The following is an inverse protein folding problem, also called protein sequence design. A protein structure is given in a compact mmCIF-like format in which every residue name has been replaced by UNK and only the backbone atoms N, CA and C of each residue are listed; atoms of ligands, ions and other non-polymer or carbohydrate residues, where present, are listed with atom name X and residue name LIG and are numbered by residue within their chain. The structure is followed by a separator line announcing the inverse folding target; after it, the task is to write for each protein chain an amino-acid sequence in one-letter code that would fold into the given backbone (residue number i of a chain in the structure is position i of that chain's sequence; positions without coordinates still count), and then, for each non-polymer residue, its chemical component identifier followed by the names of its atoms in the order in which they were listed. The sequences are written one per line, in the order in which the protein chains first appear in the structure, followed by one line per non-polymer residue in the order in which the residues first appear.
data_IF_976277169703
#
_entry.id   IF_976277169703
#
_cell.length_a   1.000
_cell.length_b   1.000
_cell.length_c   1.000
_cell.angle_alpha   90.00
_cell.angle_beta   90.00
_cell.angle_gamma   90.00
#
_symmetry.space_group_name_H-M   'P 1'
#
loop_
_entity.id
_entity.type
_entity.pdbx_description
1 polymer ?
#
# COMPACT_ATOMS: atom_id res chain seq x y z
N UNK A 1 -7.95 10.29 18.64
CA UNK A 1 -9.21 9.39 18.13
C UNK A 1 -9.30 8.60 15.86
N UNK A 2 -9.16 10.19 15.84
CA UNK A 2 -8.78 9.89 14.46
C UNK A 2 -7.85 9.24 13.70
N UNK A 3 -6.62 9.23 13.94
CA UNK A 3 -5.73 8.36 13.55
C UNK A 3 -5.93 6.98 13.65
N UNK A 4 -6.63 6.76 15.15
CA UNK A 4 -6.73 5.01 15.21
C UNK A 4 -7.43 4.33 14.28
N UNK A 5 -8.85 5.26 13.81
CA UNK A 5 -9.63 4.36 12.30
C UNK A 5 -8.61 4.51 11.70
N UNK A 6 -7.82 5.33 10.88
CA UNK A 6 -6.52 5.41 9.89
C UNK A 6 -5.93 3.98 9.68
N UNK A 7 -5.46 3.88 10.90
CA UNK A 7 -4.71 2.22 11.71
C UNK A 7 -5.64 0.87 10.89
N UNK A 8 -6.90 1.44 11.44
CA UNK A 8 -8.03 -0.23 11.42
C UNK A 8 -8.16 -0.11 9.75
N UNK A 9 -8.63 1.28 8.88
CA UNK A 9 -8.38 1.21 7.20
C UNK A 9 -7.49 0.31 6.90
N UNK A 10 -6.00 1.07 7.25
CA UNK A 10 -4.58 0.46 6.67
C UNK A 10 -4.80 -1.17 6.70
N UNK A 11 -5.08 -1.62 8.15
CA UNK A 11 -5.00 -3.36 8.18
C UNK A 11 -6.12 -3.68 7.32
N UNK A 12 -7.38 -3.13 7.51
CA UNK A 12 -8.19 -3.66 6.69
C UNK A 12 -7.72 -4.12 4.67
N UNK A 13 -7.43 -2.60 5.06
CA UNK A 13 -6.67 -3.05 3.50
C UNK A 13 -5.59 -3.46 2.88
N UNK A 14 -4.83 -4.13 3.69
CA UNK A 14 -3.32 -4.79 4.22
C UNK A 14 -3.92 -6.08 3.71
N UNK A 15 -5.11 -6.93 4.93
CA UNK A 15 -5.67 -8.36 5.17
C UNK A 15 -5.98 -8.46 3.52
N UNK A 16 -7.00 -7.69 3.08
CA UNK A 16 -7.85 -7.55 1.99
C UNK A 16 -6.85 -8.05 0.71
N UNK A 17 -6.12 -6.89 0.95
CA UNK A 17 -4.86 -6.94 -0.72
C UNK A 17 -3.66 -7.79 -0.30
N UNK A 18 -3.43 -8.60 0.67
CA UNK A 18 -2.76 -9.58 0.86
C UNK A 18 -3.37 -11.04 0.53
N UNK A 19 -4.75 -11.43 1.23
CA UNK A 19 -5.34 -12.03 1.07
C UNK A 19 -5.56 -12.84 -0.49
N UNK A 20 -6.39 -11.70 -1.53
CA UNK A 20 -6.63 -11.86 -3.11
C UNK A 20 -4.83 -11.95 -3.22
N UNK A 21 -3.97 -10.99 -2.82
CA UNK A 21 -2.64 -11.91 -3.49
C UNK A 21 -1.94 -12.94 -3.16
N UNK A 22 -2.26 -13.26 -2.49
CA UNK A 22 -1.90 -15.06 -1.74
C UNK A 22 -2.91 -16.14 -2.80
N UNK A 23 -4.21 -16.15 -2.54
CA UNK A 23 -4.94 -17.07 -3.38
C UNK A 23 -5.27 -16.56 -4.90
N UNK A 24 -5.96 -15.68 -5.11
CA UNK A 24 -6.07 -15.60 -6.61
C UNK A 24 -5.28 -14.91 -7.38
N UNK A 25 -4.48 -14.13 -7.06
CA UNK A 25 -3.30 -13.16 -7.58
C UNK A 25 -2.41 -14.28 -7.98
N UNK A 26 -1.45 -14.94 -7.13
CA UNK A 26 -0.47 -15.83 -7.53
C UNK A 26 -0.92 -17.41 -7.86
N UNK A 27 -2.05 -17.54 -8.22
CA UNK A 27 -2.54 -18.86 -8.68
C UNK A 27 -2.93 -18.43 -10.19
N UNK A 28 -3.02 -17.64 -10.66
CA UNK A 28 -4.37 -17.15 -12.00
C UNK A 28 -3.50 -16.20 -12.81
N UNK A 29 -3.54 -15.06 -12.07
CA UNK A 29 -3.38 -13.16 -12.39
C UNK A 29 -1.49 -13.40 -13.17
N UNK A 30 -0.82 -13.73 -11.95
CA UNK A 30 0.61 -13.20 -11.97
C UNK A 30 1.11 -13.81 -13.55
N UNK A 31 0.64 -15.19 -13.53
CA UNK A 31 0.82 -16.23 -15.04
C UNK A 31 0.69 -15.78 -16.26
N UNK A 32 -0.84 -15.04 -16.23
CA UNK A 32 -1.23 -14.28 -17.43
C UNK A 32 -0.55 -13.16 -17.82
N UNK A 33 -0.17 -12.64 -16.65
CA UNK A 33 0.53 -11.18 -16.59
C UNK A 33 1.55 -10.88 -17.20
N UNK A 34 2.36 -12.18 -17.10
CA UNK A 34 3.91 -12.76 -17.56
C UNK A 34 4.04 -13.53 -18.56
N UNK A 35 2.94 -13.85 -19.64
CA UNK A 35 2.76 -14.42 -20.79
C UNK A 35 2.17 -13.20 -21.76
N UNK A 36 1.72 -11.83 -20.81
CA UNK A 36 0.91 -10.80 -22.11
C UNK A 36 2.50 -10.19 -22.49
N UNK A 37 2.05 -8.89 -23.07
CA UNK A 37 2.55 -7.82 -23.59
C UNK A 37 3.54 -6.71 -22.58
N UNK A 38 2.87 -6.98 -21.29
CA UNK A 38 3.50 -6.21 -20.44
C UNK A 38 3.95 -6.64 -19.50
N UNK A 39 5.47 -7.81 -19.16
CA UNK A 39 5.48 -8.54 -18.01
C UNK A 39 6.03 -7.61 -17.31
N UNK A 40 6.42 -6.68 -17.23
CA UNK A 40 6.66 -6.04 -16.25
C UNK A 40 5.83 -4.90 -15.55
N UNK A 41 4.51 -5.11 -15.93
CA UNK A 41 3.62 -5.00 -14.63
C UNK A 41 3.22 -5.99 -13.84
N UNK A 42 4.13 -7.31 -13.88
CA UNK A 42 4.09 -8.27 -12.71
C UNK A 42 5.66 -7.79 -12.06
N UNK A 43 6.56 -7.74 -12.67
CA UNK A 43 8.18 -8.30 -12.28
C UNK A 43 8.81 -6.41 -11.97
N UNK A 44 8.19 -4.83 -12.35
CA UNK A 44 8.07 -4.08 -11.27
C UNK A 44 7.53 -3.83 -10.38
N UNK A 45 6.14 -3.58 -11.06
CA UNK A 45 4.82 -3.13 -9.99
C UNK A 45 4.43 -4.02 -9.03
N UNK A 46 4.09 -4.65 -9.51
CA UNK A 46 3.52 -6.03 -8.43
C UNK A 46 4.60 -6.18 -7.30
N UNK A 47 6.07 -6.48 -7.72
CA UNK A 47 6.83 -6.72 -6.96
C UNK A 47 6.86 -5.47 -5.99
N UNK A 48 7.25 -4.37 -6.70
CA UNK A 48 7.27 -3.28 -6.13
C UNK A 48 6.46 -3.05 -4.68
N UNK A 49 5.16 -3.23 -5.40
CA UNK A 49 3.79 -2.60 -4.19
C UNK A 49 3.90 -3.75 -3.37
N UNK A 50 3.86 -5.40 -3.07
CA UNK A 50 4.28 -6.06 -2.25
C UNK A 50 4.93 -5.95 -1.32
N UNK A 51 6.29 -5.83 -1.40
CA UNK A 51 7.27 -5.22 -0.55
C UNK A 51 7.31 -3.77 0.33
N UNK A 52 6.57 -2.92 -0.36
CA UNK A 52 6.47 -1.01 0.45
C UNK A 52 5.34 -1.59 0.75
N UNK A 53 3.86 -2.28 0.32
CA UNK A 53 2.67 -2.24 1.10
C UNK A 53 2.67 -3.29 2.59
N UNK A 54 4.08 -4.05 2.64
CA UNK A 54 3.91 -4.92 4.04
C UNK A 54 4.61 -3.77 5.30
N UNK A 55 4.79 -2.68 5.08
CA UNK A 55 5.53 -1.50 5.89
C UNK A 55 4.36 -0.67 6.11
N UNK A 56 3.24 -0.67 5.41
CA UNK A 56 1.97 -0.04 5.86
C UNK A 56 1.70 0.28 7.17
N UNK A 57 0.97 -1.24 7.56
CA UNK A 57 0.44 -1.13 8.99
C UNK A 57 1.72 -0.87 10.16
N UNK A 58 2.73 -1.35 9.74
CA UNK A 58 3.22 -1.15 11.21
C UNK A 58 3.82 0.66 11.20
N UNK A 59 4.14 1.44 9.96
CA UNK A 59 4.19 2.80 10.16
C UNK A 59 2.77 3.20 10.72
N UNK A 60 1.91 2.88 10.23
CA UNK A 60 0.38 3.96 10.71
C UNK A 60 0.69 3.70 12.53
N UNK A 61 0.82 1.83 12.41
CA UNK A 61 0.74 1.78 14.18
C UNK A 61 2.05 2.81 14.78
N UNK A 62 3.05 3.37 14.37
CA UNK A 62 4.04 4.34 14.82
C UNK A 62 3.55 5.82 14.99
N UNK A 63 2.82 5.95 14.05
CA UNK A 63 2.21 7.43 13.86
C UNK A 63 0.95 7.44 15.19
N UNK A 64 0.36 6.71 14.96
CA UNK A 64 -0.98 6.30 16.04
C UNK A 64 -0.45 6.04 17.60
N UNK A 65 0.57 5.25 17.91
CA UNK A 65 1.19 4.94 19.39
C UNK A 65 2.11 6.84 19.48
N UNK A 66 2.58 7.27 18.80
CA UNK A 66 3.35 8.33 19.33
C UNK A 66 2.59 9.60 19.40
N UNK A 67 1.40 10.00 18.44
CA UNK A 67 0.19 10.75 18.44
C UNK A 67 -0.61 10.36 20.17
N UNK A 68 -0.82 9.19 20.48
CA UNK A 68 -1.30 8.94 21.65
C UNK A 68 -0.51 8.97 22.80
N UNK A 69 0.79 8.95 22.83
CA UNK A 69 1.70 8.91 23.83
C UNK A 69 2.31 10.14 23.94
N UNK A 70 2.01 11.51 23.39
CA UNK A 70 2.96 12.32 23.19
C UNK A 70 1.78 13.75 22.46
N UNK A 71 0.79 13.66 22.41
CA UNK A 71 -0.20 14.10 21.42
C UNK A 71 -0.08 15.71 22.25
N UNK A 72 -0.58 16.08 23.41
CA UNK A 72 -0.48 17.31 23.84
C UNK A 72 1.06 18.44 24.06
N UNK A 73 2.17 17.08 24.64
CA UNK A 73 3.37 17.76 24.33
C UNK A 73 4.14 17.77 23.06
N UNK A 74 3.46 17.11 21.97
CA UNK A 74 4.43 17.34 20.78
C UNK A 74 3.68 18.96 20.54
N UNK A 75 2.95 19.53 20.72
CA UNK A 75 2.57 20.60 20.57
C UNK A 75 3.18 21.86 21.09
N UNK A 76 3.37 21.93 22.49
CA UNK A 76 4.22 22.45 23.25
C UNK A 76 5.48 22.40 23.15
N UNK A 77 6.22 21.72 23.49
CA UNK A 77 7.56 21.35 23.65
C UNK A 77 8.30 19.99 23.20
N UNK A 78 7.63 19.33 21.53
CA UNK A 78 8.56 18.45 21.24
C UNK A 78 8.24 18.72 19.59
N UNK A 79 8.36 20.65 18.95
CA UNK A 79 8.28 20.60 17.36
C UNK A 79 9.25 20.15 16.86
N UNK A 80 10.05 19.22 16.94
CA UNK A 80 10.70 18.60 15.96
C UNK A 80 10.42 17.01 15.69
N UNK A 81 10.01 16.78 16.87
CA UNK A 81 8.60 15.06 16.88
C UNK A 81 7.55 15.27 16.11
N UNK A 82 6.95 16.48 16.25
CA UNK A 82 5.83 16.56 15.77
C UNK A 82 6.08 17.12 13.93
N UNK A 83 7.04 17.46 13.58
CA UNK A 83 7.29 17.72 12.20
C UNK A 83 7.39 15.92 11.44
N UNK A 84 8.24 15.18 12.23
CA UNK A 84 8.90 13.98 12.02
C UNK A 84 7.54 13.42 12.33
N UNK A 85 6.80 12.94 12.77
CA UNK A 85 5.23 12.43 12.69
C UNK A 85 4.36 13.35 11.95
N UNK A 86 4.18 14.30 11.81
CA UNK A 86 3.65 14.95 10.79
C UNK A 86 4.36 14.45 8.67
N UNK A 87 5.38 14.75 8.88
CA UNK A 87 6.47 14.03 7.15
C UNK A 87 6.09 12.83 7.59
N UNK A 88 5.68 11.83 8.17
CA UNK A 88 6.10 10.65 8.37
C UNK A 88 4.11 9.98 7.91
N UNK A 89 3.20 11.25 8.56
CA UNK A 89 1.77 10.92 8.36
C UNK A 89 1.95 11.06 6.40
N UNK A 90 2.31 11.82 6.16
CA UNK A 90 2.18 12.68 4.98
C UNK A 90 2.72 11.77 4.01
N UNK A 91 3.69 11.15 4.21
CA UNK A 91 4.31 9.89 3.25
C UNK A 91 3.67 9.01 3.60
N UNK A 92 3.22 8.62 4.70
CA UNK A 92 2.05 6.90 4.74
C UNK A 92 1.02 7.05 3.78
N UNK A 93 0.03 8.78 3.37
CA UNK A 93 -0.82 9.27 2.77
C UNK A 93 -0.66 8.79 1.25
N UNK A 94 0.92 9.31 0.67
CA UNK A 94 1.24 9.27 -0.88
C UNK A 94 1.37 7.93 -0.78
N UNK A 95 2.29 7.23 0.01
CA UNK A 95 2.52 5.83 -0.37
C UNK A 95 0.90 4.81 -0.29
N UNK A 96 0.16 4.76 0.44
CA UNK A 96 -0.59 4.31 0.14
C UNK A 96 -1.77 4.65 -0.91
N UNK A 97 -1.97 6.11 -1.54
CA UNK A 97 -2.13 6.72 -2.71
C UNK A 97 -1.89 6.26 -4.14
N UNK A 98 -0.16 6.02 -4.02
CA UNK A 98 0.27 4.78 -4.66
C UNK A 98 0.12 3.91 -5.08
N UNK A 99 -0.53 2.78 -3.97
CA UNK A 99 -0.92 1.66 -3.74
C UNK A 99 -2.06 1.10 -5.17
N UNK A 100 -3.09 2.40 -5.43
CA UNK A 100 -3.99 2.62 -6.02
C UNK A 100 -3.64 2.67 -7.56
N UNK A 101 -2.64 3.68 -7.61
CA UNK A 101 -2.34 3.49 -9.15
C UNK A 101 -1.17 2.73 -9.80
N UNK A 102 -0.61 1.90 -8.42
CA UNK A 102 0.30 0.46 -9.27
C UNK A 102 -1.04 -0.54 -8.96
N UNK A 103 -2.25 -0.52 -8.66
CA UNK A 103 -3.06 -1.47 -9.01
C UNK A 103 -3.81 -0.92 -10.34
N UNK A 104 -3.88 0.07 -10.65
CA UNK A 104 -4.28 0.39 -12.26
C UNK A 104 -2.90 -0.59 -12.81
N UNK A 105 -2.28 0.06 -12.82
CA UNK A 105 -1.26 -0.43 -13.83
C UNK A 105 -1.05 -2.02 -13.96
N UNK A 106 -1.61 -2.60 -12.75
CA UNK A 106 -1.26 -4.23 -12.54
C UNK A 106 -2.34 -4.73 -13.20
N UNK A 107 -4.05 -3.60 -13.16
CA UNK A 107 -5.15 -4.28 -14.13
C UNK A 107 -4.84 -3.97 -15.10
N UNK A 108 -4.62 -3.05 -15.78
CA UNK A 108 -3.93 -2.50 -17.21
C UNK A 108 -3.22 -3.71 -17.72
N UNK A 109 -2.26 -3.52 -17.39
CA UNK A 109 -1.39 -5.17 -17.52
C UNK A 109 -2.24 -6.19 -17.49
N UNK A 110 -2.48 -7.33 -16.88
CA UNK A 110 -4.13 -7.81 -16.81
C UNK A 110 -5.05 -8.07 -18.11
N UNK A 111 -5.24 -6.70 -18.28
CA UNK A 111 -6.59 -6.61 -19.21
C UNK A 111 -5.67 -6.72 -20.93
N UNK A 112 -4.20 -6.44 -21.07
CA UNK A 112 -3.75 -6.38 -22.14
C UNK A 112 -3.45 -7.83 -22.58
N UNK A 113 -3.24 -8.76 -21.74
CA UNK A 113 -2.89 -10.08 -21.78
C UNK A 113 -4.01 -10.56 -21.81
N UNK A 114 -5.21 -10.50 -22.03
CA UNK A 114 -6.74 -11.22 -22.07
C UNK A 114 -6.78 -10.89 -23.73
N UNK A 115 -6.85 -9.87 -23.71
CA UNK A 115 -6.93 -9.09 -25.34
C UNK A 115 -6.31 -10.26 -26.29
N UNK A 116 -5.27 -10.26 -26.31
CA UNK A 116 -4.04 -10.77 -26.66
C UNK A 116 -4.51 -12.17 -27.04
N UNK A 117 -4.90 -12.68 -25.38
CA UNK A 117 -5.30 -14.42 -25.77
C UNK A 117 -6.79 -14.69 -26.59
N UNK A 118 -7.52 -13.65 -26.73
CA UNK A 118 -9.27 -13.58 -27.34
C UNK A 118 -8.91 -13.78 -29.02
N UNK A 119 -7.95 -13.09 -29.60
CA UNK A 119 -7.25 -13.50 -30.88
C UNK A 119 -6.38 -14.65 -31.07
#
# INVERSE_FOLDING_TARGET
MIAGFGVILIFLSWITGGYYYLTDYQATVKAVIKAGPYPWAHSVITETKEHVFIFLPFLAIVVWGTLKQYGNDLIENKRDLARAIMILAGFIVLVAFSMAGMGYLISSGMRSALELKAL
#
